data_IF_639441441236
#
_entry.id   IF_639441441236
#
_cell.length_a   1.000
_cell.length_b   1.000
_cell.length_c   1.000
_cell.angle_alpha   90.00
_cell.angle_beta   90.00
_cell.angle_gamma   90.00
#
_symmetry.space_group_name_H-M   'P 1'
#
loop_
_entity.id
_entity.type
_entity.pdbx_description
1 polymer ?
#
# COMPACT_ATOMS: atom_id res chain seq x y z
N UNK A 1 -7.55 15.82 2.22
CA UNK A 1 -6.69 14.39 1.45
C UNK A 1 -7.85 13.21 1.81
N UNK A 2 -8.14 12.36 0.55
CA UNK A 2 -8.74 10.89 0.92
C UNK A 2 -7.49 10.28 1.93
N UNK A 3 -8.00 9.58 2.95
CA UNK A 3 -7.42 8.38 3.70
C UNK A 3 -7.19 6.95 3.72
N UNK A 4 -6.38 6.05 3.65
CA UNK A 4 -6.64 5.07 3.41
C UNK A 4 -5.81 3.79 4.85
N UNK A 5 -6.39 3.27 5.48
CA UNK A 5 -6.05 2.94 6.89
C UNK A 5 -6.12 1.55 6.17
N UNK A 6 -4.70 1.05 6.47
CA UNK A 6 -4.40 -0.84 6.38
C UNK A 6 -3.86 -1.35 7.60
N UNK A 7 -4.34 -2.01 8.15
CA UNK A 7 -3.85 -2.54 9.30
C UNK A 7 -2.96 -3.92 9.24
N UNK A 8 -1.96 -3.74 9.73
CA UNK A 8 -0.67 -4.78 9.35
C UNK A 8 -0.66 -5.74 10.15
N UNK A 9 -1.64 -5.70 11.28
CA UNK A 9 -1.60 -6.85 11.88
C UNK A 9 -1.99 -7.88 11.10
N UNK A 10 -2.64 -7.67 10.29
CA UNK A 10 -3.13 -9.19 9.37
C UNK A 10 -2.32 -9.75 8.41
N UNK A 11 -1.38 -8.92 8.25
CA UNK A 11 -0.39 -9.44 7.59
C UNK A 11 0.44 -10.55 7.49
N UNK A 12 0.31 -11.74 7.05
CA UNK A 12 1.32 -12.61 7.30
C UNK A 12 2.03 -13.47 6.01
N UNK A 13 1.54 -12.80 4.87
CA UNK A 13 2.78 -13.77 4.03
C UNK A 13 2.36 -12.10 2.67
N UNK A 14 3.47 -12.40 1.82
CA UNK A 14 3.51 -11.33 0.65
C UNK A 14 1.93 -10.34 0.46
N UNK A 15 1.15 -11.69 -0.51
CA UNK A 15 -0.16 -11.70 -0.81
C UNK A 15 -0.95 -10.43 -0.08
N UNK A 16 -1.13 -10.85 1.58
CA UNK A 16 -1.73 -10.01 2.06
C UNK A 16 -1.48 -8.45 1.96
N UNK A 17 -0.20 -8.20 1.62
CA UNK A 17 0.72 -6.76 1.76
C UNK A 17 -0.19 -6.21 0.27
N UNK A 18 -0.41 -7.00 -0.70
CA UNK A 18 -1.00 -6.31 -1.87
C UNK A 18 -2.72 -6.17 -1.83
N UNK A 19 -3.11 -7.21 -1.33
CA UNK A 19 -4.52 -7.62 -0.85
C UNK A 19 -5.42 -5.95 -0.09
N UNK A 20 -4.80 -5.86 0.94
CA UNK A 20 -5.13 -4.63 1.60
C UNK A 20 -5.07 -3.36 1.01
N UNK A 21 -3.70 -3.63 0.15
CA UNK A 21 -3.87 -2.15 -0.72
C UNK A 21 -4.63 -2.06 -1.76
N UNK A 22 -5.14 -3.37 -2.19
CA UNK A 22 -5.66 -3.01 -3.66
C UNK A 22 -7.32 -3.51 -3.13
N UNK A 23 -7.84 -3.59 -2.00
CA UNK A 23 -8.91 -3.84 -1.62
C UNK A 23 -9.16 -2.27 -1.31
N UNK A 24 -8.08 -1.24 -0.67
CA UNK A 24 -8.86 -0.26 -0.42
C UNK A 24 -8.90 0.88 -1.09
N UNK A 25 -8.15 0.67 -2.69
CA UNK A 25 -8.27 1.54 -3.56
C UNK A 25 -9.58 1.10 -4.56
N UNK A 26 -10.06 -0.18 -4.20
CA UNK A 26 -10.78 -0.50 -5.30
C UNK A 26 -10.95 -1.10 -6.37
N UNK A 27 -8.70 -2.01 -6.72
CA UNK A 27 -8.34 -2.10 -7.48
C UNK A 27 -9.02 -3.14 -8.21
N UNK A 28 -9.62 -3.69 -9.87
CA UNK A 28 -9.93 -4.65 -10.35
C UNK A 28 -9.54 -6.00 -10.05
N UNK A 29 -10.33 -6.97 -10.24
CA UNK A 29 -9.82 -8.31 -9.48
C UNK A 29 -8.69 -8.99 -10.20
N UNK A 30 -8.63 -8.43 -11.24
CA UNK A 30 -8.04 -9.14 -11.98
C UNK A 30 -6.04 -8.43 -12.02
N UNK A 31 -6.02 -7.53 -11.27
CA UNK A 31 -5.03 -7.15 -11.05
C UNK A 31 -4.00 -7.69 -10.36
N UNK A 32 -2.58 -7.65 -11.25
CA UNK A 32 -1.26 -8.45 -10.77
C UNK A 32 -1.07 -7.85 -8.95
N UNK A 33 -0.25 -9.01 -8.70
CA UNK A 33 0.08 -8.89 -7.34
C UNK A 33 1.98 -8.93 -7.16
N UNK A 34 2.64 -7.51 -7.97
CA UNK A 34 3.98 -7.72 -7.98
C UNK A 34 4.02 -5.96 -7.79
N UNK A 35 5.16 -5.32 -8.21
CA UNK A 35 5.67 -4.77 -7.46
C UNK A 35 5.54 -3.30 -8.77
N UNK A 36 5.42 -3.66 -9.76
CA UNK A 36 5.47 -3.29 -11.07
C UNK A 36 3.95 -2.83 -11.49
N UNK A 37 2.73 -3.86 -11.29
CA UNK A 37 1.20 -3.81 -11.10
C UNK A 37 0.98 -2.37 -9.87
N UNK A 38 2.05 -2.61 -8.58
CA UNK A 38 1.14 -1.87 -7.38
C UNK A 38 2.06 -0.15 -8.03
N UNK A 39 2.98 0.00 -9.07
CA UNK A 39 3.36 1.42 -9.36
C UNK A 39 2.39 1.99 -9.85
N UNK A 40 2.25 0.75 -11.23
CA UNK A 40 1.43 1.35 -12.37
C UNK A 40 -0.43 1.70 -11.55
N UNK A 41 -0.87 1.11 -11.10
CA UNK A 41 -2.09 1.55 -9.70
C UNK A 41 -1.73 2.77 -9.16
N UNK A 42 -0.80 2.82 -8.64
CA UNK A 42 -0.82 4.65 -8.15
C UNK A 42 -0.37 5.61 -8.99
N UNK A 43 0.89 5.15 -9.95
CA UNK A 43 1.05 6.45 -10.64
C UNK A 43 0.60 6.40 -12.27
N UNK A 44 0.18 5.34 -12.72
CA UNK A 44 -0.65 5.57 -13.61
C UNK A 44 -1.88 5.76 -13.70
N UNK A 45 -2.65 5.84 -12.73
CA UNK A 45 -4.13 6.57 -12.59
C UNK A 45 -5.58 5.17 -13.39
N UNK A 46 -6.53 6.22 -13.02
CA UNK A 46 -7.79 5.25 -13.68
C UNK A 46 -7.71 3.93 -14.17
N UNK A 47 -7.37 3.29 -13.15
CA UNK A 47 -7.35 1.59 -13.03
C UNK A 47 -8.18 1.43 -11.82
N UNK A 48 -7.91 2.36 -10.72
CA UNK A 48 -8.58 2.24 -9.23
C UNK A 48 -9.93 2.89 -8.97
N UNK A 49 -10.91 2.30 -8.03
CA UNK A 49 -12.31 3.22 -7.38
C UNK A 49 -11.65 4.18 -7.38
N UNK A 50 -10.58 4.50 -5.73
CA UNK A 50 -9.75 5.87 -5.19
C UNK A 50 -8.92 6.05 -6.24
N UNK A 51 -8.14 7.30 -6.56
CA UNK A 51 -6.91 7.77 -7.23
C UNK A 51 -6.10 8.51 -6.39
N UNK A 52 -4.87 8.65 -6.57
CA UNK A 52 -4.54 9.99 -6.18
C UNK A 52 -4.89 11.32 -6.04
N UNK A 53 -4.97 12.07 -5.29
CA UNK A 53 -4.33 12.28 -3.76
C UNK A 53 -4.61 11.69 -2.91
N UNK A 54 -3.99 10.73 -2.13
CA UNK A 54 -4.53 10.19 -1.26
C UNK A 54 -3.09 10.18 -0.19
N UNK A 55 -3.58 9.74 1.39
CA UNK A 55 -2.60 9.27 2.24
C UNK A 55 -2.86 7.68 2.82
N UNK A 56 -1.93 7.18 2.75
CA UNK A 56 -1.85 5.55 3.29
C UNK A 56 -1.41 5.72 5.05
N UNK A 57 -2.09 5.20 6.01
CA UNK A 57 -1.68 5.01 7.17
C UNK A 57 -1.82 3.93 7.71
N UNK A 58 -0.49 3.48 7.73
CA UNK A 58 -0.70 1.45 8.36
C UNK A 58 0.09 1.63 9.77
N UNK A 59 -1.48 0.80 10.01
CA UNK A 59 -1.41 0.81 11.00
C UNK A 59 -0.85 -0.42 12.31
N UNK A 60 -0.41 -0.99 13.37
CA UNK A 60 0.07 -2.28 13.94
C UNK A 60 1.55 -2.30 13.07
N UNK A 61 2.47 -1.81 12.50
CA UNK A 61 3.23 -1.91 11.18
C UNK A 61 3.96 -2.93 12.20
N UNK A 62 4.41 -3.06 13.86
CA UNK A 62 5.55 -3.99 14.24
C UNK A 62 4.21 -5.26 14.52
N UNK A 63 3.43 -5.77 14.22
CA UNK A 63 2.80 -6.58 13.97
C UNK A 63 2.72 -7.64 12.74
N UNK A 64 3.32 -6.99 11.79
CA UNK A 64 3.64 -7.71 10.29
C UNK A 64 4.40 -8.94 10.52
N UNK A 65 4.10 -10.05 10.41
CA UNK A 65 4.74 -11.51 10.52
C UNK A 65 5.94 -11.71 9.59
N UNK A 66 6.64 -12.53 9.99
CA UNK A 66 7.96 -12.75 9.20
C UNK A 66 7.87 -12.84 7.69
N UNK A 67 6.66 -13.58 7.26
CA UNK A 67 6.58 -14.20 5.94
C UNK A 67 6.08 -12.80 5.05
N UNK A 68 5.34 -11.73 5.85
CA UNK A 68 5.02 -10.26 5.04
C UNK A 68 6.22 -9.18 5.61
N UNK A 69 7.28 -9.34 6.22
CA UNK A 69 7.76 -8.14 6.23
C UNK A 69 8.35 -7.51 5.33
N UNK A 70 9.30 -8.72 4.59
CA UNK A 70 10.10 -8.01 3.17
C UNK A 70 9.15 -7.29 2.47
N UNK A 71 8.20 -8.03 2.21
CA UNK A 71 6.99 -6.96 1.13
C UNK A 71 6.88 -6.16 1.90
N UNK A 72 6.29 -5.96 3.09
CA UNK A 72 5.46 -4.70 3.85
C UNK A 72 6.88 -3.52 3.34
N UNK A 73 8.36 -3.99 4.05
CA UNK A 73 9.49 -2.67 3.71
C UNK A 73 9.16 -2.45 2.32
N UNK A 74 9.29 -2.99 1.01
CA UNK A 74 9.34 -2.29 -0.16
C UNK A 74 8.03 -1.86 -0.38
N UNK A 75 7.02 -2.63 -0.10
CA UNK A 75 5.63 -1.65 -0.12
C UNK A 75 5.97 -0.13 0.46
N UNK A 76 6.15 0.26 1.34
CA UNK A 76 6.75 2.12 2.30
C UNK A 76 7.46 2.37 0.91
N UNK A 77 8.70 1.74 1.28
CA UNK A 77 9.84 1.95 0.06
C UNK A 77 9.44 2.21 -1.05
N UNK A 78 8.49 2.05 -1.89
CA UNK A 78 8.05 2.46 -3.12
C UNK A 78 7.25 3.54 -3.14
N UNK A 79 6.18 3.73 -1.75
CA UNK A 79 5.34 4.58 -1.59
C UNK A 79 6.20 5.86 -1.81
N UNK A 80 7.10 6.00 -0.81
CA UNK A 80 8.27 7.00 -0.35
C UNK A 80 8.90 7.65 -1.70
N UNK A 81 9.25 6.59 -2.39
CA UNK A 81 9.68 6.71 -3.90
C UNK A 81 8.64 7.88 -4.96
N UNK A 82 7.55 7.41 -4.44
CA UNK A 82 6.58 7.65 -5.53
C UNK A 82 6.47 9.52 -4.75
N UNK A 83 6.16 9.44 -4.26
CA UNK A 83 6.02 10.80 -3.44
C UNK A 83 7.44 11.53 -3.27
N UNK A 84 8.41 11.42 -3.25
CA UNK A 84 9.37 12.20 -3.81
C UNK A 84 9.68 12.50 -5.42
N UNK A 85 8.95 11.80 -6.23
CA UNK A 85 9.09 11.76 -7.63
C UNK A 85 7.99 12.69 -7.54
N UNK A 86 7.09 13.77 -6.84
CA UNK A 86 6.06 14.17 -7.39
C UNK A 86 4.90 13.28 -7.41
N UNK A 87 4.63 12.24 -7.31
CA UNK A 87 3.06 11.91 -6.88
C UNK A 87 2.18 12.14 -5.62
N UNK A 88 1.37 12.23 -5.82
CA UNK A 88 0.49 13.16 -4.73
C UNK A 88 -0.01 12.35 -3.65
N UNK A 89 1.04 11.71 -3.13
CA UNK A 89 0.69 10.56 -2.43
C UNK A 89 1.92 11.00 -1.18
N UNK A 90 1.04 10.51 0.13
CA UNK A 90 1.32 10.34 1.55
C UNK A 90 1.31 9.11 2.29
N UNK A 91 2.71 8.41 3.11
CA UNK A 91 2.38 7.75 3.95
C UNK A 91 2.85 7.82 5.01
N UNK A 92 2.02 6.98 6.76
CA UNK A 92 2.39 7.08 7.69
C UNK A 92 2.45 5.85 8.28
N UNK A 93 3.64 5.51 9.18
CA UNK A 93 3.51 4.12 9.71
C UNK A 93 3.09 4.32 10.76
N UNK A 94 2.62 3.28 11.58
CA UNK A 94 2.29 3.69 13.30
C UNK A 94 2.80 2.18 13.90
N UNK A 95 3.02 2.32 14.99
CA UNK A 95 2.92 0.99 15.75
C UNK A 95 1.51 1.12 16.76
N UNK A 96 1.26 0.05 17.63
CA UNK A 96 0.10 -0.18 18.22
C UNK A 96 -0.15 0.07 19.67
N UNK A 97 0.81 1.01 20.19
CA UNK A 97 0.85 1.76 21.71
C UNK A 97 0.35 2.91 21.74
#
# INVERSE_FOLDING_TARGET
MHELVLDAATWKKTDDVYDAFFRAVGAPLWHGRNLDALNDSIAGGQINKIEVPYRIVIRNYEQVATGARDMAERFVSLIRELAAADTPIEIVVRTSD
#
